data_IF_512935341527
#
_entry.id   IF_512935341527
#
_cell.length_a   1.000
_cell.length_b   1.000
_cell.length_c   1.000
_cell.angle_alpha   90.00
_cell.angle_beta   90.00
_cell.angle_gamma   90.00
#
_symmetry.space_group_name_H-M   'P 1'
#
loop_
_entity.id
_entity.type
_entity.pdbx_description
1 polymer ?
#
# COMPACT_ATOMS: atom_id res chain seq x y z
N UNK A 1 -1.78 28.05 19.51
CA UNK A 1 -0.57 27.52 19.30
C UNK A 1 -0.04 28.56 18.13
N UNK A 2 1.42 28.28 18.05
CA UNK A 2 2.27 29.52 16.54
C UNK A 2 1.80 29.17 15.00
N UNK A 3 1.38 29.82 14.12
CA UNK A 3 0.96 29.17 13.15
C UNK A 3 2.34 28.19 12.73
N UNK A 4 3.44 28.80 12.90
CA UNK A 4 4.51 27.42 12.71
C UNK A 4 4.51 26.06 12.86
N UNK A 5 3.40 25.96 14.44
CA UNK A 5 3.31 24.61 15.26
C UNK A 5 2.37 23.99 14.83
N UNK A 6 1.85 24.87 13.89
CA UNK A 6 0.39 24.56 13.35
C UNK A 6 0.54 23.32 11.80
N UNK A 7 1.62 24.46 11.15
CA UNK A 7 1.82 23.69 9.97
C UNK A 7 2.83 22.66 10.13
N UNK A 8 4.05 22.50 11.05
CA UNK A 8 4.21 21.57 11.34
C UNK A 8 3.70 20.26 11.93
N UNK A 9 2.53 20.52 12.74
CA UNK A 9 1.35 19.64 13.34
C UNK A 9 0.51 19.00 12.03
N UNK A 10 0.24 19.63 10.88
CA UNK A 10 -0.54 19.67 10.40
C UNK A 10 0.41 18.17 8.88
N UNK A 11 1.78 18.96 8.86
CA UNK A 11 2.87 18.25 8.26
C UNK A 11 3.31 16.67 8.24
N UNK A 12 3.46 16.83 9.88
CA UNK A 12 3.54 15.59 10.42
C UNK A 12 2.52 14.55 10.58
N UNK A 13 1.37 14.66 11.03
CA UNK A 13 0.15 14.11 10.45
C UNK A 13 -0.28 13.34 9.03
N UNK A 14 -0.18 14.15 8.10
CA UNK A 14 -0.10 14.15 6.61
C UNK A 14 1.05 12.87 6.36
N UNK A 15 2.41 12.99 6.82
CA UNK A 15 3.29 12.20 6.66
C UNK A 15 3.09 10.97 7.45
N UNK A 16 2.61 10.67 8.30
CA UNK A 16 2.23 9.74 9.14
C UNK A 16 0.80 8.82 8.54
N UNK A 17 -0.39 9.30 7.83
CA UNK A 17 -1.19 8.65 7.11
C UNK A 17 -0.71 8.47 6.15
N UNK A 18 0.18 9.31 5.24
CA UNK A 18 1.31 8.59 3.90
C UNK A 18 1.67 7.46 4.06
N UNK A 19 2.76 7.43 5.38
CA UNK A 19 3.67 6.15 5.56
C UNK A 19 2.66 4.95 5.91
N UNK A 20 1.98 5.21 6.78
CA UNK A 20 0.63 3.68 7.04
C UNK A 20 0.17 3.25 5.97
N UNK A 21 -0.52 4.19 4.65
CA UNK A 21 -0.68 3.56 3.75
C UNK A 21 0.26 2.89 2.76
N UNK A 22 1.64 3.95 2.83
CA UNK A 22 2.56 2.64 2.08
C UNK A 22 3.19 1.14 2.47
N UNK A 23 3.04 1.60 3.75
CA UNK A 23 3.58 0.61 4.44
C UNK A 23 2.84 -0.42 4.33
N UNK A 24 1.03 -0.70 4.19
CA UNK A 24 0.09 -1.19 4.28
C UNK A 24 -0.02 -2.17 2.73
N UNK A 25 0.59 -1.22 1.91
CA UNK A 25 0.62 -1.45 0.30
C UNK A 25 2.04 -2.87 0.33
N UNK A 26 3.21 -2.30 0.87
CA UNK A 26 4.18 -3.16 0.91
C UNK A 26 3.88 -4.49 1.76
N UNK A 27 3.02 -4.15 2.57
CA UNK A 27 2.91 -5.66 3.27
C UNK A 27 2.33 -6.56 2.71
N UNK A 28 1.29 -5.86 2.02
CA UNK A 28 0.36 -6.68 1.15
C UNK A 28 1.02 -7.57 0.14
N UNK A 29 1.97 -6.34 -0.58
CA UNK A 29 2.88 -7.43 -1.54
C UNK A 29 3.97 -8.61 -1.47
N UNK A 30 4.54 -8.05 -0.12
CA UNK A 30 5.14 -9.30 0.63
C UNK A 30 4.64 -10.65 1.26
N UNK A 31 3.30 -10.47 1.90
CA UNK A 31 2.12 -11.24 2.24
C UNK A 31 1.95 -12.48 0.49
N UNK A 32 1.50 -11.55 -0.35
CA UNK A 32 1.19 -12.16 -1.74
C UNK A 32 2.59 -13.37 -1.96
N UNK A 33 4.11 -12.40 -1.66
CA UNK A 33 5.24 -13.17 -2.02
C UNK A 33 5.35 -14.77 -1.21
N UNK A 34 5.51 -14.39 -0.12
CA UNK A 34 5.56 -15.21 0.80
C UNK A 34 4.36 -16.35 0.92
N UNK A 35 3.38 -15.84 0.62
CA UNK A 35 2.11 -16.98 -0.10
C UNK A 35 2.18 -18.04 -1.37
N UNK A 36 2.87 -17.05 -2.01
CA UNK A 36 3.24 -17.81 -2.99
C UNK A 36 4.52 -18.83 -3.02
N UNK A 37 5.66 -18.76 -2.38
CA UNK A 37 6.72 -19.42 -1.82
C UNK A 37 6.03 -20.41 -1.22
N UNK A 38 5.57 -20.55 0.35
CA UNK A 38 4.73 -21.35 1.13
C UNK A 38 3.63 -22.36 0.16
N UNK A 39 2.85 -21.87 -0.98
CA UNK A 39 2.25 -22.96 -1.76
C UNK A 39 3.36 -23.43 -2.43
N UNK A 40 3.98 -22.77 -3.29
CA UNK A 40 5.14 -23.92 -4.14
C UNK A 40 5.71 -24.68 -2.88
N UNK A 41 6.33 -24.27 -2.31
CA UNK A 41 6.66 -25.57 -1.13
C UNK A 41 6.01 -26.43 -0.67
N UNK A 42 4.65 -25.99 -0.63
CA UNK A 42 3.43 -26.87 0.23
C UNK A 42 3.14 -28.14 -1.42
N UNK A 43 3.33 -27.72 -2.67
CA UNK A 43 3.25 -28.61 -3.77
C UNK A 43 4.46 -29.55 -3.68
N UNK A 44 5.49 -29.26 -3.00
CA UNK A 44 6.92 -29.70 -2.99
C UNK A 44 6.66 -30.54 -2.19
N UNK A 45 6.10 -31.04 -1.17
CA UNK A 45 6.07 -31.50 0.13
C UNK A 45 4.82 -32.55 -0.37
N UNK A 46 3.98 -32.41 -1.03
CA UNK A 46 2.71 -33.22 -2.10
C UNK A 46 3.49 -34.13 -2.40
N UNK A 47 4.66 -33.98 -3.31
CA UNK A 47 5.26 -34.58 -4.19
C UNK A 47 6.60 -35.28 -3.73
N UNK A 48 7.03 -34.49 -2.72
CA UNK A 48 7.99 -35.54 -1.96
C UNK A 48 7.40 -36.70 -0.58
N UNK A 49 6.16 -36.47 -0.45
CA UNK A 49 5.25 -37.51 0.08
C UNK A 49 5.62 -37.10 1.64
N UNK A 50 6.39 -35.96 2.13
CA UNK A 50 6.46 -35.45 3.43
C UNK A 50 5.62 -35.05 4.42
N UNK A 51 4.37 -35.79 5.42
CA UNK A 51 3.03 -35.28 5.36
C UNK A 51 3.89 -33.93 6.79
N UNK A 52 4.79 -34.13 7.83
CA UNK A 52 4.78 -33.19 8.84
C UNK A 52 5.19 -31.82 8.44
N UNK A 53 6.05 -31.71 6.95
CA UNK A 53 6.36 -30.77 6.42
C UNK A 53 4.73 -29.84 5.94
N UNK A 54 3.79 -30.61 5.57
CA UNK A 54 2.78 -30.50 4.78
C UNK A 54 1.67 -29.70 6.00
N UNK A 55 2.11 -30.51 7.17
CA UNK A 55 1.42 -29.68 8.49
C UNK A 55 1.41 -28.48 8.67
N UNK A 56 2.40 -28.05 8.96
CA UNK A 56 3.72 -27.63 9.07
C UNK A 56 3.28 -25.92 7.99
N UNK A 57 3.07 -26.09 6.69
CA UNK A 57 3.05 -25.23 5.78
C UNK A 57 1.81 -24.70 6.09
N UNK A 58 0.88 -25.95 6.13
CA UNK A 58 -0.60 -25.62 5.91
C UNK A 58 -1.14 -24.68 7.21
N UNK A 59 0.20 -24.65 8.39
CA UNK A 59 -0.27 -24.21 9.43
C UNK A 59 0.34 -22.69 9.78
N UNK A 60 1.18 -22.44 8.94
CA UNK A 60 1.92 -20.99 8.41
C UNK A 60 1.31 -20.21 7.19
N UNK A 61 0.65 -21.03 6.26
CA UNK A 61 -0.08 -20.29 5.24
C UNK A 61 -1.62 -19.78 6.15
N UNK A 62 -2.29 -20.32 7.17
CA UNK A 62 -3.06 -20.28 8.00
C UNK A 62 -2.85 -18.78 8.79
N UNK A 63 -1.42 -18.93 9.82
CA UNK A 63 -1.01 -18.17 10.15
C UNK A 63 -0.70 -16.65 9.90
N UNK A 64 -0.32 -16.68 8.42
CA UNK A 64 0.03 -15.21 7.44
C UNK A 64 -1.25 -14.86 7.12
N UNK A 65 -2.44 -15.49 6.94
CA UNK A 65 -3.59 -14.76 6.83
C UNK A 65 -3.87 -14.19 7.82
N UNK A 66 -3.89 -14.06 9.11
CA UNK A 66 -4.18 -14.00 10.02
C UNK A 66 -3.81 -12.91 10.61
N UNK A 67 -2.70 -12.75 10.26
CA UNK A 67 -1.63 -11.76 10.51
C UNK A 67 -2.01 -10.15 9.74
N UNK A 68 -3.42 -9.92 10.11
CA UNK A 68 -3.45 -8.75 9.27
C UNK A 68 -3.71 -7.47 9.82
N UNK A 69 -2.82 -7.07 10.71
CA UNK A 69 -2.96 -5.93 11.76
C UNK A 69 -2.72 -4.79 11.02
N UNK A 70 -3.35 -3.80 11.33
CA UNK A 70 -2.84 -2.16 10.49
C UNK A 70 -1.55 -1.73 11.37
N UNK A 71 -0.22 -1.74 10.23
CA UNK A 71 0.83 -1.33 10.50
C UNK A 71 1.24 -0.52 11.78
N UNK A 72 1.72 -0.36 12.75
CA UNK A 72 2.09 0.52 13.82
C UNK A 72 3.39 1.17 12.50
N UNK A 73 3.17 2.45 12.50
CA UNK A 73 4.43 3.36 11.69
C UNK A 73 4.36 5.06 12.14
N UNK A 74 6.16 4.86 12.66
CA UNK A 74 6.08 6.43 13.11
C UNK A 74 7.32 7.15 11.55
N UNK A 75 7.07 8.56 11.84
CA UNK A 75 7.57 9.07 10.94
C UNK A 75 8.94 9.34 10.79
N UNK A 76 9.47 9.12 9.80
CA UNK A 76 11.09 8.93 10.11
C UNK A 76 11.77 10.04 10.80
N UNK A 77 12.54 10.24 11.60
CA UNK A 77 12.82 10.84 12.36
C UNK A 77 14.29 11.91 11.54
N UNK A 78 14.49 11.21 10.69
CA UNK A 78 15.69 12.23 9.86
C UNK A 78 14.48 12.84 9.02
N UNK A 79 13.77 12.25 8.60
CA UNK A 79 13.36 13.02 7.06
C UNK A 79 12.48 14.23 8.37
N UNK A 80 11.75 14.21 9.55
CA UNK A 80 11.58 15.33 10.44
C UNK A 80 12.60 16.34 10.55
N UNK A 81 13.95 15.83 11.25
CA UNK A 81 14.83 16.89 11.03
C UNK A 81 15.10 17.81 9.96
N UNK A 82 15.39 17.00 8.88
CA UNK A 82 15.55 17.81 7.38
C UNK A 82 14.73 19.12 7.36
N UNK A 83 13.27 18.48 7.75
CA UNK A 83 12.25 19.44 7.54
C UNK A 83 12.06 20.47 8.29
N UNK A 84 12.96 20.52 9.60
CA UNK A 84 12.86 21.31 10.85
C UNK A 84 13.67 22.75 10.35
N UNK A 85 12.72 23.59 10.27
CA UNK A 85 13.33 25.27 9.47
C UNK A 85 13.92 25.93 10.55
N UNK A 86 15.21 26.16 10.28
CA UNK A 86 16.52 26.74 10.93
C UNK A 86 15.98 28.08 11.50
N UNK A 87 14.83 28.96 10.44
CA UNK A 87 14.29 30.22 10.77
C UNK A 87 12.97 30.23 10.97
N UNK A 88 11.72 30.65 11.40
CA UNK A 88 10.73 30.78 11.16
C UNK A 88 10.16 32.34 10.61
N UNK A 89 10.47 31.80 9.43
CA UNK A 89 10.14 33.16 8.39
C UNK A 89 8.52 32.78 7.81
N UNK A 90 7.80 33.72 7.90
CA UNK A 90 6.33 33.66 6.91
C UNK A 90 6.61 32.70 5.72
N UNK A 91 7.72 32.87 4.79
CA UNK A 91 8.29 32.49 3.79
C UNK A 91 8.26 30.58 3.85
N UNK A 92 8.88 29.98 5.19
CA UNK A 92 9.08 28.83 5.27
C UNK A 92 8.17 28.28 5.98
N UNK A 93 7.75 28.97 7.18
CA UNK A 93 5.74 28.45 7.42
C UNK A 93 4.75 28.42 6.45
N UNK A 94 4.41 29.20 5.14
CA UNK A 94 4.16 28.60 3.98
C UNK A 94 4.43 27.39 3.51
N UNK A 95 5.58 27.14 3.34
CA UNK A 95 6.13 26.04 2.21
C UNK A 95 5.90 24.62 2.98
N UNK A 96 6.01 24.81 4.15
CA UNK A 96 5.76 23.73 5.25
C UNK A 96 4.39 23.14 5.15
N UNK A 97 3.36 24.43 4.67
CA UNK A 97 1.96 24.26 5.14
C UNK A 97 1.23 23.88 3.26
N UNK A 98 2.57 24.08 2.28
CA UNK A 98 2.13 23.62 1.15
C UNK A 98 3.08 22.10 0.66
N UNK A 99 3.83 21.94 1.53
CA UNK A 99 4.04 20.45 1.24
C UNK A 99 3.39 19.53 1.84
N UNK A 100 2.44 19.91 3.12
CA UNK A 100 0.96 19.23 4.24
C UNK A 100 -0.04 18.85 3.13
N UNK A 101 -0.48 20.15 2.57
CA UNK A 101 -1.34 20.39 1.49
C UNK A 101 -0.98 19.36 0.33
N UNK A 102 -0.21 19.69 -0.15
CA UNK A 102 0.25 18.37 -1.55
C UNK A 102 0.26 17.28 -1.34
N UNK A 103 0.86 16.72 -0.16
CA UNK A 103 0.21 15.24 0.35
C UNK A 103 -0.95 14.79 1.05
N UNK A 104 -1.74 15.62 0.80
CA UNK A 104 -3.17 15.49 0.83
C UNK A 104 -4.13 15.36 -0.10
N UNK A 105 -3.46 16.44 -1.09
CA UNK A 105 -4.38 16.62 -2.55
C UNK A 105 -3.64 15.58 -2.91
N UNK A 106 -2.44 14.86 -3.33
CA UNK A 106 -1.75 13.58 -4.10
C UNK A 106 -2.84 12.64 -3.38
N UNK A 107 -3.46 12.32 -2.99
CA UNK A 107 -4.65 10.84 -2.30
C UNK A 107 -5.81 11.50 -2.94
N UNK A 108 -6.42 12.93 -3.15
CA UNK A 108 -7.57 13.22 -3.33
C UNK A 108 -7.38 13.20 -4.83
N UNK A 109 -6.02 13.40 -5.12
CA UNK A 109 -5.90 13.13 -6.75
C UNK A 109 -6.08 11.80 -7.38
N UNK A 110 -5.69 10.66 -6.44
CA UNK A 110 -5.67 9.09 -6.69
C UNK A 110 -6.83 8.77 -6.99
N UNK A 111 -7.85 9.01 -5.58
CA UNK A 111 -9.07 8.33 -5.39
C UNK A 111 -10.32 9.16 -7.14
N UNK A 112 -9.57 10.22 -7.61
CA UNK A 112 -10.16 11.13 -8.50
C UNK A 112 -9.93 10.29 -9.94
N UNK A 113 -8.72 9.88 -9.82
CA UNK A 113 -8.46 9.22 -10.69
C UNK A 113 -9.03 7.73 -11.14
N UNK A 114 -8.73 6.89 -9.79
CA UNK A 114 -9.54 6.14 -9.89
C UNK A 114 -11.09 6.20 -10.30
N UNK A 115 -12.47 7.12 -9.87
CA UNK A 115 -13.23 7.34 -10.15
C UNK A 115 -13.17 7.42 -11.87
N UNK A 116 -12.86 8.16 -11.92
CA UNK A 116 -13.41 9.21 -13.27
C UNK A 116 -12.55 8.40 -15.08
N UNK A 117 -11.21 7.82 -14.45
CA UNK A 117 -10.03 7.03 -15.19
C UNK A 117 -9.67 5.78 -14.80
N UNK A 118 -10.78 4.47 -14.25
CA UNK A 118 -10.49 3.92 -13.91
C UNK A 118 -8.93 2.84 -14.96
N UNK A 119 -9.71 2.93 -16.18
CA UNK A 119 -8.90 2.10 -17.31
C UNK A 119 -7.29 2.40 -17.46
N UNK A 120 -6.76 3.79 -16.53
CA UNK A 120 -5.77 4.09 -16.54
C UNK A 120 -4.23 3.00 -15.34
N UNK A 121 -5.67 3.16 -14.45
CA UNK A 121 -5.12 1.57 -13.05
C UNK A 121 -5.38 0.50 -13.11
N UNK A 122 -6.38 0.00 -14.19
CA UNK A 122 -6.61 -1.50 -14.43
C UNK A 122 -5.53 -2.64 -15.02
N UNK A 123 -5.23 -3.76 -14.87
CA UNK A 123 -4.67 -4.62 -15.38
C UNK A 123 -4.85 -5.04 -16.75
N UNK A 124 -4.16 -5.31 -17.48
CA UNK A 124 -4.10 -6.10 -19.30
C UNK A 124 -5.76 -6.55 -19.03
N UNK A 125 -5.21 -7.38 -17.91
CA UNK A 125 -6.27 -8.96 -17.96
C UNK A 125 -7.70 -8.02 -17.67
N UNK A 126 -7.84 -7.10 -16.40
CA UNK A 126 -9.32 -6.91 -16.84
C UNK A 126 -9.64 -5.45 -17.24
N UNK A 127 -8.29 -5.21 -18.36
CA UNK A 127 -9.27 -3.99 -19.34
C UNK A 127 -9.79 -4.85 -20.38
N UNK A 128 -9.14 -6.54 -20.91
CA UNK A 128 -9.74 -7.33 -21.62
C UNK A 128 -10.84 -8.01 -21.22
N UNK A 129 -11.12 -8.34 -19.99
CA UNK A 129 -12.31 -8.68 -19.05
C UNK A 129 -13.51 -7.76 -19.43
N UNK A 130 -13.47 -6.56 -19.04
CA UNK A 130 -14.55 -5.56 -19.19
C UNK A 130 -14.64 -4.87 -20.86
N UNK A 131 -13.50 -5.30 -21.61
CA UNK A 131 -13.88 -5.11 -23.29
C UNK A 131 -15.22 -6.46 -23.62
N UNK A 132 -14.74 -7.65 -23.17
CA UNK A 132 -15.60 -8.53 -23.74
C UNK A 132 -16.75 -8.37 -22.73
N UNK A 133 -17.01 -8.37 -21.43
CA UNK A 133 -18.41 -8.04 -21.13
C UNK A 133 -19.09 -6.88 -21.43
N UNK A 134 -18.36 -5.66 -22.65
CA UNK A 134 -18.69 -4.82 -22.87
C UNK A 134 -19.63 -4.95 -24.58
N UNK A 135 -19.07 -6.73 -25.06
CA UNK A 135 -19.56 -7.26 -26.00
C UNK A 135 -20.67 -8.47 -25.76
N UNK A 136 -20.94 -8.59 -24.49
CA UNK A 136 -21.49 -9.59 -23.61
C UNK A 136 -20.98 -10.78 -24.09
N UNK A 137 -19.15 -11.07 -23.90
CA UNK A 137 -18.49 -11.79 -24.09
C UNK A 137 -17.97 -12.66 -22.61
N UNK A 138 -17.77 -13.37 -22.11
CA UNK A 138 -16.95 -13.70 -20.96
C UNK A 138 -16.12 -14.45 -21.36
N UNK A 139 -14.94 -14.25 -20.48
CA UNK A 139 -13.51 -14.85 -20.86
C UNK A 139 -13.70 -16.04 -19.60
N UNK A 140 -12.63 -17.34 -19.93
CA UNK A 140 -12.37 -18.23 -19.57
C UNK A 140 -11.56 -18.05 -17.93
N UNK A 141 -11.92 -18.41 -16.68
CA UNK A 141 -10.83 -18.06 -15.90
C UNK A 141 -9.36 -18.79 -16.03
N UNK A 142 -8.74 -19.53 -17.03
CA UNK A 142 -7.87 -19.98 -17.26
C UNK A 142 -6.49 -19.21 -17.38
N UNK A 143 -6.78 -17.61 -18.76
CA UNK A 143 -6.04 -16.58 -18.68
C UNK A 143 -5.65 -16.19 -17.72
N UNK A 144 -4.62 -16.60 -16.85
CA UNK A 144 -4.32 -16.26 -15.11
C UNK A 144 -2.92 -16.30 -15.99
#
# INVERSE_FOLDING_TARGET
MTAAATAYKSLYDQLLINTKAAVKKQNAQTLKKTLALLNYQRLNAIKSKEADKLIQINKDIKKANKETEDPQVEVDSILLEGLKVTKETPKNIKHIQDIANFLSYQRTYQELIERYNPGLTMTQEDKVRRTANRVGLDLPEDLK
#
